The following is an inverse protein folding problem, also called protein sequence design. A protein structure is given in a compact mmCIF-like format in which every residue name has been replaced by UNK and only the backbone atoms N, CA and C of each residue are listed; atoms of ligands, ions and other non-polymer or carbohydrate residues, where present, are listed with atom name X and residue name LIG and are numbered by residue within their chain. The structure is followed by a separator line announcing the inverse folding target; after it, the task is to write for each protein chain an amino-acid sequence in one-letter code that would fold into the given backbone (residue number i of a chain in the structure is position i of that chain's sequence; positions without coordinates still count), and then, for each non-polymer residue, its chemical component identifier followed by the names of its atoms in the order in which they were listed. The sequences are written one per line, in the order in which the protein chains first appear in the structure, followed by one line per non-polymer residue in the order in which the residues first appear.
data_IF_035361179731
#
_entry.id   IF_035361179731
#
_cell.length_a   1.000
_cell.length_b   1.000
_cell.length_c   1.000
_cell.angle_alpha   90.00
_cell.angle_beta   90.00
_cell.angle_gamma   90.00
#
_symmetry.space_group_name_H-M   'P 1'
#
loop_
_entity.id
_entity.type
_entity.pdbx_description
1 polymer ?
#
# COMPACT_ATOMS: atom_id res chain seq x y z
N UNK A 1 18.70 16.93 1.78
CA UNK A 1 18.26 16.98 0.20
C UNK A 1 16.73 16.45 0.63
N UNK A 2 16.00 17.26 -0.01
CA UNK A 2 14.59 17.22 0.65
C UNK A 2 13.87 15.93 0.21
N UNK A 3 13.44 15.44 1.15
CA UNK A 3 12.65 14.39 2.13
C UNK A 3 11.20 14.71 1.37
N UNK A 4 11.14 14.95 -0.05
CA UNK A 4 9.88 14.56 -0.91
C UNK A 4 9.03 13.58 -0.43
N UNK A 5 7.84 13.31 0.37
CA UNK A 5 6.69 12.57 0.54
C UNK A 5 6.20 12.54 -0.75
N UNK A 6 5.80 11.59 -1.91
CA UNK A 6 5.25 11.81 -2.46
C UNK A 6 3.94 10.62 -2.33
N UNK A 7 2.78 11.06 -2.58
CA UNK A 7 1.30 10.48 -2.50
C UNK A 7 0.27 11.00 -3.56
N UNK A 8 0.25 9.48 -4.04
CA UNK A 8 -0.63 9.56 -5.28
C UNK A 8 -1.71 8.90 -5.11
N UNK A 9 -2.88 9.40 -6.00
CA UNK A 9 -4.23 8.68 -5.67
C UNK A 9 -5.07 8.40 -6.68
N UNK A 10 -4.97 6.93 -6.91
CA UNK A 10 -5.93 6.83 -8.22
C UNK A 10 -7.83 6.15 -7.91
N UNK A 11 -8.19 6.92 -8.65
CA UNK A 11 -9.73 6.61 -8.72
C UNK A 11 -9.47 5.88 -10.36
N UNK A 12 -9.73 4.65 -10.27
CA UNK A 12 -9.62 4.07 -12.15
C UNK A 12 -10.84 4.12 -12.56
N UNK A 13 -11.92 3.77 -11.49
CA UNK A 13 -13.32 3.56 -11.73
C UNK A 13 -14.40 4.97 -12.21
N UNK A 14 -13.84 5.88 -11.85
CA UNK A 14 -14.44 7.06 -11.31
C UNK A 14 -15.67 7.04 -10.48
N UNK A 15 -15.87 6.55 -9.48
CA UNK A 15 -17.09 6.41 -8.90
C UNK A 15 -16.80 7.44 -7.38
N UNK A 16 -15.63 8.07 -7.33
CA UNK A 16 -14.90 8.88 -6.42
C UNK A 16 -14.76 8.42 -5.03
N UNK A 17 -14.18 7.60 -4.91
CA UNK A 17 -13.53 6.67 -4.16
C UNK A 17 -11.98 6.42 -4.47
N UNK A 18 -11.45 6.67 -3.80
CA UNK A 18 -9.90 5.83 -4.02
C UNK A 18 -9.22 4.27 -4.53
N UNK A 19 -9.14 3.76 -5.73
CA UNK A 19 -8.76 2.90 -5.88
C UNK A 19 -7.16 2.54 -5.74
N UNK A 20 -6.50 3.66 -5.54
CA UNK A 20 -5.16 2.93 -4.87
C UNK A 20 -4.37 4.09 -4.57
N UNK A 21 -3.80 4.48 -3.31
CA UNK A 21 -3.32 5.41 -2.53
C UNK A 21 -1.73 4.28 -2.68
N UNK A 22 -1.01 5.29 -3.65
CA UNK A 22 0.45 4.79 -3.63
C UNK A 22 1.25 6.28 -2.72
N UNK A 23 2.53 5.54 -1.73
CA UNK A 23 3.03 6.68 -0.78
C UNK A 23 4.70 6.37 -0.89
N UNK A 24 5.55 7.08 -1.58
CA UNK A 24 6.42 7.19 -1.83
C UNK A 24 7.65 8.20 -0.63
N UNK A 25 7.83 7.81 1.08
CA UNK A 25 8.85 8.31 2.02
C UNK A 25 9.96 8.59 1.57
N UNK A 26 10.29 7.88 0.96
CA UNK A 26 12.03 8.28 0.67
C UNK A 26 12.07 8.51 -0.42
N UNK A 27 11.24 9.38 -1.30
CA UNK A 27 11.79 9.94 -2.68
C UNK A 27 12.85 9.32 -3.41
N UNK A 28 12.81 7.90 -3.71
CA UNK A 28 13.62 7.57 -4.61
C UNK A 28 12.70 6.85 -5.72
N UNK A 29 11.33 7.24 -5.60
CA UNK A 29 10.59 6.84 -6.93
C UNK A 29 9.65 5.41 -6.87
N UNK A 30 10.17 4.76 -5.92
CA UNK A 30 9.30 3.77 -5.52
C UNK A 30 8.61 3.96 -4.62
N UNK A 31 7.34 2.96 -3.99
CA UNK A 31 6.06 3.46 -3.34
C UNK A 31 7.15 2.54 -1.94
N UNK A 32 6.66 3.22 -1.05
CA UNK A 32 7.46 1.95 0.10
C UNK A 32 6.21 1.69 1.46
N UNK A 33 4.40 2.24 0.43
CA UNK A 33 3.46 1.45 1.22
C UNK A 33 2.62 2.02 0.27
N UNK A 34 1.73 0.92 -0.63
CA UNK A 34 0.79 0.83 -2.01
C UNK A 34 -0.76 0.20 -0.75
N UNK A 35 -1.59 1.23 -0.95
CA UNK A 35 -3.15 1.10 -0.50
C UNK A 35 -3.89 0.68 -2.04
N UNK A 36 -4.97 -0.20 -1.47
CA UNK A 36 -6.04 -0.17 -2.60
C UNK A 36 -7.30 -0.54 -2.28
N UNK A 37 -8.52 -0.08 -2.38
CA UNK A 37 -9.43 -0.11 -2.18
C UNK A 37 -10.62 -1.45 -3.30
N UNK A 38 -10.46 -2.60 -3.08
CA UNK A 38 -11.05 -3.26 -3.89
C UNK A 38 -12.18 -3.53 -4.47
N UNK A 39 -13.14 -2.94 -3.52
CA UNK A 39 -14.86 -3.32 -3.56
C UNK A 39 -15.51 -1.94 -3.33
N UNK A 40 -14.82 -1.05 -3.60
CA UNK A 40 -14.91 0.41 -3.85
C UNK A 40 -15.80 1.37 -2.47
N UNK A 41 -15.68 0.84 -1.45
CA UNK A 41 -16.72 1.44 -0.42
C UNK A 41 -16.01 2.13 0.31
N UNK A 42 -14.58 3.34 -0.15
CA UNK A 42 -14.22 3.91 0.49
C UNK A 42 -13.07 3.75 1.25
N UNK A 43 -12.77 2.07 2.22
CA UNK A 43 -11.93 1.59 2.94
C UNK A 43 -11.00 0.59 2.36
N UNK A 44 -9.86 0.65 2.83
CA UNK A 44 -8.34 0.10 2.02
C UNK A 44 -9.05 -1.29 2.80
N UNK A 45 -9.09 -2.37 2.03
CA UNK A 45 -8.98 -3.65 1.43
C UNK A 45 -7.09 -4.44 1.69
N UNK A 46 -6.47 -3.65 0.77
CA UNK A 46 -4.69 -4.15 0.88
C UNK A 46 -4.28 -3.49 0.93
N UNK A 47 -3.31 -3.77 2.05
CA UNK A 47 -1.62 -2.47 2.13
C UNK A 47 -0.69 -3.47 2.09
N UNK A 48 0.41 -3.13 0.77
CA UNK A 48 1.69 -3.53 0.73
C UNK A 48 2.63 -2.56 1.69
N UNK A 49 3.23 -3.22 1.95
CA UNK A 49 4.84 -2.81 1.94
C UNK A 49 6.29 -2.77 1.82
N UNK A 50 6.87 -1.61 1.18
CA UNK A 50 8.27 -2.16 0.59
C UNK A 50 9.06 -1.78 1.91
N UNK A 51 9.71 -2.28 3.07
CA UNK A 51 10.53 -2.10 4.12
C UNK A 51 11.78 -1.31 3.88
N UNK A 52 12.80 -2.00 2.42
CA UNK A 52 13.70 -1.94 1.76
C UNK A 52 13.84 -1.01 0.98
N UNK A 53 13.01 -0.44 0.28
CA UNK A 53 13.05 0.15 -1.01
C UNK A 53 13.25 -0.26 -2.27
N UNK A 54 13.41 -1.67 -2.39
CA UNK A 54 14.39 -2.34 -3.82
C UNK A 54 13.03 -2.14 -4.97
N UNK A 55 11.83 -1.85 -4.34
CA UNK A 55 10.47 -1.96 -5.23
C UNK A 55 9.98 -3.33 -5.45
N UNK A 56 9.96 -4.51 -4.44
CA UNK A 56 9.61 -5.47 -4.26
C UNK A 56 9.04 -5.30 -2.75
N UNK A 57 7.74 -5.95 -2.99
CA UNK A 57 6.60 -5.45 -1.45
C UNK A 57 7.39 -6.92 -0.53
N UNK A 58 7.82 -6.14 0.61
CA UNK A 58 8.09 -7.26 1.72
C UNK A 58 6.87 -7.47 2.62
N UNK A 59 5.72 -6.72 2.34
CA UNK A 59 4.61 -7.36 3.41
C UNK A 59 3.39 -6.61 2.59
N UNK A 60 2.51 -8.02 2.30
CA UNK A 60 1.11 -7.85 2.37
C UNK A 60 0.31 -7.87 3.22
N UNK A 61 -0.81 -6.64 3.86
CA UNK A 61 -1.82 -7.10 4.91
C UNK A 61 -3.19 -7.02 4.04
N UNK A 62 -4.01 -7.57 4.35
CA UNK A 62 -6.15 -7.58 3.53
C UNK A 62 -6.32 -7.85 4.75
N UNK A 63 -7.56 -6.68 4.70
CA UNK A 63 -8.77 -6.69 5.73
C UNK A 63 -9.95 -6.36 4.79
N UNK A 64 -10.63 -7.66 4.27
CA UNK A 64 -11.67 -7.59 3.17
C UNK A 64 -13.21 -7.20 3.66
N UNK A 65 -12.98 -7.25 5.65
CA UNK A 65 -14.42 -6.79 5.85
C UNK A 65 -14.12 -5.85 6.58
N UNK A 66 -13.45 -4.66 6.83
CA UNK A 66 -13.39 -3.55 6.51
C UNK A 66 -13.38 -3.29 8.94
N UNK A 67 -12.91 -4.58 8.97
CA UNK A 67 -12.60 -4.34 10.97
C UNK A 67 -11.86 -3.87 11.69
N UNK A 68 -10.61 -3.67 10.73
CA UNK A 68 -9.46 -2.82 11.31
C UNK A 68 -8.98 -3.99 11.34
N UNK A 69 -8.69 -5.70 11.53
CA UNK A 69 -7.66 -6.67 11.99
C UNK A 69 -7.62 -7.18 10.27
N UNK A 70 -6.94 -7.57 9.76
CA UNK A 70 -6.14 -8.32 8.86
C UNK A 70 -6.56 -9.76 8.57
N UNK A 71 -7.42 -10.06 7.93
CA UNK A 71 -7.84 -10.93 7.31
C UNK A 71 -6.45 -12.54 7.29
N UNK A 72 -5.62 -11.24 5.93
CA UNK A 72 -4.52 -11.84 5.85
C UNK A 72 -3.52 -11.03 5.89
N UNK A 73 -2.20 -11.91 6.17
CA UNK A 73 -0.61 -11.31 5.97
C UNK A 73 -0.03 -11.67 5.64
N UNK A 74 1.10 -11.62 4.62
CA UNK A 74 2.22 -12.56 3.63
C UNK A 74 3.34 -11.66 4.34
N UNK A 75 4.31 -12.58 4.31
CA UNK A 75 5.48 -11.79 4.41
C UNK A 75 6.58 -12.09 3.57
N UNK A 76 7.02 -11.54 2.30
CA UNK A 76 8.04 -11.84 1.34
C UNK A 76 9.46 -11.32 1.83
N UNK A 77 10.62 -11.94 2.32
CA UNK A 77 11.61 -11.47 2.50
C UNK A 77 12.67 -12.07 3.35
N UNK A 78 13.57 -12.01 2.87
CA UNK A 78 14.57 -12.45 3.28
C UNK A 78 14.82 -11.91 4.89
N UNK A 79 13.85 -12.03 6.25
CA UNK A 79 14.63 -11.82 7.41
C UNK A 79 16.19 -12.47 7.47
N UNK A 80 17.16 -11.63 7.28
CA UNK A 80 18.41 -12.00 7.39
C UNK A 80 18.17 -12.31 9.19
N UNK A 81 18.41 -13.57 9.39
CA UNK A 81 18.45 -14.50 10.73
C UNK A 81 19.17 -13.69 11.31
#
# INVERSE_FOLDING_TARGET
MSDFVTTEFVDSNGDGYTDAELIDTTGDGYADEARYDVDGDGVTDVVDYDHNGDGVIDETRVDLDGDGVSDYTETSGPFSA
#
